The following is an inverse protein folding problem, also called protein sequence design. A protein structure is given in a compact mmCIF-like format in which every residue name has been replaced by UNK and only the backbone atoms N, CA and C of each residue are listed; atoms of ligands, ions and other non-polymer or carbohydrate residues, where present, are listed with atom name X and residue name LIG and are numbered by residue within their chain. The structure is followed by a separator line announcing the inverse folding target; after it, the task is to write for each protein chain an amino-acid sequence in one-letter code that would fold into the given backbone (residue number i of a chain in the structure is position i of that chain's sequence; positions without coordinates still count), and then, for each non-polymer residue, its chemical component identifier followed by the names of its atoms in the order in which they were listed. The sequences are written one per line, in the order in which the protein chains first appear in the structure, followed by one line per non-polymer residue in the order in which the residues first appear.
data_IF_677515742187
#
_entry.id   IF_677515742187
#
_cell.length_a   1.000
_cell.length_b   1.000
_cell.length_c   1.000
_cell.angle_alpha   90.00
_cell.angle_beta   90.00
_cell.angle_gamma   90.00
#
_symmetry.space_group_name_H-M   'P 1'
#
loop_
_entity.id
_entity.type
_entity.pdbx_description
1 polymer ?
#
# COMPACT_ATOMS: atom_id res chain seq x y z
N UNK A 1 -24.66 2.96 -18.25
CA UNK A 1 -24.38 2.51 -19.71
C UNK A 1 -23.25 1.60 -18.92
N UNK A 2 -22.78 0.39 -19.31
CA UNK A 2 -21.17 -0.49 -18.73
C UNK A 2 -20.33 -0.25 -19.31
N UNK A 3 -19.85 0.70 -18.67
CA UNK A 3 -18.57 1.15 -19.03
C UNK A 3 -18.07 -0.07 -19.13
N UNK A 4 -17.26 -0.82 -18.90
CA UNK A 4 -16.30 -1.75 -18.20
C UNK A 4 -16.34 -2.45 -19.79
N UNK A 5 -17.92 -2.96 -20.65
CA UNK A 5 -17.99 -3.66 -21.10
C UNK A 5 -17.73 -3.43 -23.00
N UNK A 6 -17.84 -1.50 -22.70
CA UNK A 6 -17.33 -1.02 -23.89
C UNK A 6 -15.60 -0.73 -24.10
N UNK A 7 -15.17 -0.52 -22.81
CA UNK A 7 -13.81 -0.66 -22.80
C UNK A 7 -13.04 -2.37 -23.28
N UNK A 8 -13.38 -3.22 -22.63
CA UNK A 8 -13.39 -4.50 -23.28
C UNK A 8 -14.13 -4.79 -24.85
N UNK A 9 -14.84 -4.02 -25.46
CA UNK A 9 -14.50 -4.28 -26.91
C UNK A 9 -13.87 -3.59 -27.70
N UNK A 10 -13.33 -2.16 -27.11
CA UNK A 10 -11.97 -0.95 -27.53
C UNK A 10 -10.90 -1.83 -27.39
N UNK A 11 -10.07 -2.91 -26.25
CA UNK A 11 -9.50 -3.69 -26.19
C UNK A 11 -9.28 -4.44 -27.46
N UNK A 12 -10.26 -5.54 -27.47
CA UNK A 12 -10.37 -6.70 -28.08
C UNK A 12 -10.22 -6.10 -29.68
N UNK A 13 -11.04 -4.87 -30.39
CA UNK A 13 -10.68 -4.25 -31.03
C UNK A 13 -9.52 -3.18 -31.82
N UNK A 14 -8.86 -2.82 -31.21
CA UNK A 14 -7.15 -2.60 -30.97
C UNK A 14 -6.46 -4.06 -30.91
N UNK A 15 -6.28 -4.97 -30.43
CA UNK A 15 -5.79 -6.30 -30.89
C UNK A 15 -5.92 -6.92 -31.66
N UNK A 16 -7.36 -7.14 -32.45
CA UNK A 16 -7.58 -8.01 -34.00
C UNK A 16 -6.59 -7.18 -34.79
N UNK A 17 -6.87 -5.66 -34.61
CA UNK A 17 -6.48 -4.98 -35.92
C UNK A 17 -4.81 -4.77 -35.91
N UNK A 18 -4.26 -4.87 -34.45
CA UNK A 18 -2.62 -4.86 -34.60
C UNK A 18 -2.08 -5.52 -35.48
N UNK A 19 -0.72 -5.30 -35.40
CA UNK A 19 0.36 -6.26 -36.16
C UNK A 19 0.71 -7.29 -35.43
N UNK A 20 0.53 -6.88 -34.27
CA UNK A 20 1.09 -8.06 -33.47
C UNK A 20 0.22 -9.94 -33.63
N UNK A 21 -0.68 -8.74 -33.79
CA UNK A 21 -1.98 -10.32 -33.97
C UNK A 21 -2.01 -10.65 -35.29
N UNK A 22 -1.77 -9.74 -36.42
CA UNK A 22 -1.80 -10.36 -38.08
C UNK A 22 0.28 -11.36 -38.21
N UNK A 23 0.58 -11.37 -37.26
CA UNK A 23 2.62 -11.80 -37.24
C UNK A 23 1.33 -12.88 -36.38
N UNK A 24 1.18 -13.17 -35.43
CA UNK A 24 0.90 -14.34 -34.60
C UNK A 24 -0.12 -15.13 -35.84
N UNK A 25 -0.68 -14.98 -36.48
CA UNK A 25 -1.53 -15.47 -37.02
C UNK A 25 -1.01 -16.25 -38.27
N UNK A 26 0.13 -15.02 -38.79
CA UNK A 26 0.84 -15.72 -40.11
C UNK A 26 1.77 -17.18 -39.17
N UNK A 27 2.29 -17.00 -37.99
CA UNK A 27 2.90 -18.00 -37.57
C UNK A 27 2.51 -19.15 -37.27
N UNK A 28 1.00 -18.87 -36.38
CA UNK A 28 0.03 -20.19 -36.35
C UNK A 28 -0.08 -20.75 -37.59
N UNK A 29 -0.57 -20.58 -38.40
CA UNK A 29 -0.90 -20.60 -40.25
C UNK A 29 0.17 -21.53 -40.41
N UNK A 30 1.01 -20.98 -40.52
CA UNK A 30 2.72 -21.87 -40.55
C UNK A 30 3.12 -22.77 -40.17
N UNK A 31 3.02 -22.80 -38.78
CA UNK A 31 3.16 -23.88 -37.88
C UNK A 31 2.04 -25.07 -38.34
N UNK A 32 0.65 -24.98 -38.56
CA UNK A 32 -0.16 -25.70 -39.39
C UNK A 32 -0.21 -25.91 -40.81
N UNK A 33 0.66 -25.59 -41.66
CA UNK A 33 0.79 -25.82 -42.87
C UNK A 33 1.95 -26.40 -42.88
N UNK A 34 2.94 -26.03 -42.22
CA UNK A 34 4.43 -26.87 -41.84
C UNK A 34 4.27 -28.23 -41.81
N UNK A 35 3.53 -28.96 -40.52
CA UNK A 35 3.87 -30.16 -40.30
C UNK A 35 2.42 -31.17 -41.18
N UNK A 36 2.98 -31.18 -42.55
CA UNK A 36 2.51 -32.35 -43.41
C UNK A 36 0.84 -32.50 -42.97
N UNK A 37 -0.22 -31.59 -42.39
CA UNK A 37 -1.50 -31.81 -42.78
C UNK A 37 -2.22 -31.53 -44.62
N UNK A 38 -2.18 -32.91 -44.72
CA UNK A 38 -3.28 -33.15 -45.78
C UNK A 38 -4.24 -32.29 -45.11
N UNK A 39 -4.73 -31.31 -46.59
CA UNK A 39 -5.40 -29.69 -46.31
C UNK A 39 -6.84 -30.32 -45.17
N UNK A 40 -6.32 -29.50 -44.02
CA UNK A 40 -6.94 -29.35 -42.74
C UNK A 40 -8.09 -29.88 -42.87
N UNK A 41 -9.42 -29.64 -43.54
CA UNK A 41 -10.82 -29.65 -44.19
C UNK A 41 -11.08 -31.53 -44.24
N UNK A 42 -9.96 -32.51 -43.94
CA UNK A 42 -10.06 -33.97 -44.50
C UNK A 42 -9.61 -34.28 -42.74
N UNK A 43 -9.77 -33.93 -41.92
CA UNK A 43 -9.25 -34.13 -40.54
C UNK A 43 -10.68 -34.11 -39.72
N UNK A 44 -10.50 -35.46 -38.56
CA UNK A 44 -11.39 -35.40 -37.58
C UNK A 44 -11.63 -34.06 -36.95
N UNK A 45 -13.02 -34.14 -35.95
CA UNK A 45 -12.79 -32.76 -35.35
C UNK A 45 -11.21 -32.67 -34.05
N UNK A 46 -10.93 -34.06 -33.36
CA UNK A 46 -10.06 -34.38 -32.40
C UNK A 46 -8.56 -33.94 -33.04
N UNK A 47 -8.73 -34.33 -34.59
CA UNK A 47 -7.52 -34.24 -34.73
C UNK A 47 -7.10 -32.62 -35.16
N UNK A 48 -8.24 -32.02 -35.80
CA UNK A 48 -8.27 -30.68 -35.57
C UNK A 48 -7.64 -29.80 -34.55
N UNK A 49 -8.19 -30.25 -33.75
CA UNK A 49 -8.42 -29.88 -32.11
C UNK A 49 -6.36 -30.10 -31.83
N UNK A 50 -5.97 -31.52 -31.94
CA UNK A 50 -4.44 -31.91 -31.52
C UNK A 50 -3.62 -30.70 -32.10
N UNK A 51 -4.19 -30.89 -33.86
CA UNK A 51 -2.82 -29.87 -34.58
C UNK A 51 -3.21 -28.54 -34.27
N UNK A 52 -4.39 -27.77 -34.09
CA UNK A 52 -4.17 -26.43 -33.19
C UNK A 52 -3.43 -26.05 -32.11
N UNK A 53 -3.61 -27.52 -30.73
CA UNK A 53 -3.20 -27.62 -29.57
C UNK A 53 -1.24 -27.27 -29.82
N UNK A 54 -0.92 -28.35 -30.46
CA UNK A 54 0.17 -28.47 -30.92
C UNK A 54 0.95 -26.55 -31.34
N UNK A 55 -0.15 -26.59 -32.51
CA UNK A 55 0.42 -25.46 -32.63
C UNK A 55 0.40 -23.98 -32.18
N UNK A 56 -0.42 -24.06 -31.30
CA UNK A 56 -0.52 -22.56 -30.18
C UNK A 56 0.61 -22.92 -29.01
N UNK A 57 0.71 -24.41 -28.83
CA UNK A 57 2.02 -24.62 -27.59
C UNK A 57 3.12 -23.97 -28.78
N UNK A 58 3.90 -24.61 -29.32
CA UNK A 58 4.74 -24.38 -30.29
C UNK A 58 5.15 -22.43 -30.33
N UNK A 59 3.94 -21.74 -30.39
CA UNK A 59 3.77 -20.76 -30.94
C UNK A 59 4.01 -19.75 -29.56
N UNK A 60 3.42 -20.39 -28.24
CA UNK A 60 3.56 -19.56 -27.36
C UNK A 60 4.79 -19.35 -26.63
N UNK A 61 5.66 -20.00 -27.04
CA UNK A 61 7.35 -19.37 -26.58
C UNK A 61 8.10 -18.88 -27.53
N UNK A 62 7.26 -18.36 -29.16
CA UNK A 62 7.40 -17.37 -29.45
C UNK A 62 7.66 -15.85 -29.68
N UNK A 63 8.30 -14.97 -30.43
CA UNK A 63 8.84 -13.60 -29.93
C UNK A 63 7.67 -13.09 -30.68
N UNK A 64 6.28 -13.37 -31.33
CA UNK A 64 5.42 -13.03 -31.64
C UNK A 64 4.16 -13.64 -30.96
N UNK A 65 4.25 -14.65 -29.90
CA UNK A 65 3.31 -14.64 -28.87
C UNK A 65 3.56 -13.19 -27.77
N UNK A 66 4.76 -13.13 -27.71
CA UNK A 66 5.39 -12.41 -26.10
C UNK A 66 4.76 -10.83 -26.62
N UNK A 67 5.48 -10.76 -28.18
CA UNK A 67 4.69 -9.29 -28.70
C UNK A 67 3.22 -8.85 -28.60
N UNK A 68 2.29 -10.11 -29.09
CA UNK A 68 0.89 -9.50 -28.82
C UNK A 68 0.44 -9.63 -27.31
N UNK A 69 1.23 -10.58 -26.27
CA UNK A 69 0.76 -10.48 -24.93
C UNK A 69 1.42 -8.73 -24.35
N UNK A 70 2.38 -8.55 -24.40
CA UNK A 70 2.87 -7.17 -24.57
C UNK A 70 2.14 -6.38 -25.18
N UNK A 71 1.10 -6.48 -26.52
CA UNK A 71 0.01 -5.68 -27.09
C UNK A 71 -0.98 -5.24 -26.80
N UNK A 72 -1.35 -6.55 -26.22
CA UNK A 72 -2.67 -6.97 -25.38
C UNK A 72 -2.99 -6.02 -23.96
N UNK A 73 -1.78 -6.03 -23.09
CA UNK A 73 -1.38 -5.65 -22.24
C UNK A 73 -1.30 -3.88 -22.04
N UNK A 74 -0.63 -3.63 -23.23
CA UNK A 74 -0.27 -2.03 -23.18
C UNK A 74 -1.85 -1.10 -23.63
N UNK A 75 -3.01 -2.34 -24.54
CA UNK A 75 -3.95 -1.84 -24.74
C UNK A 75 -4.89 -1.35 -23.82
N UNK A 76 -4.81 -2.86 -23.02
CA UNK A 76 -5.69 -2.72 -21.41
C UNK A 76 -5.63 -1.73 -20.41
N UNK A 77 -4.13 -1.63 -20.17
CA UNK A 77 -3.59 -0.37 -19.27
C UNK A 77 -4.51 1.04 -19.94
N UNK A 78 -4.31 1.08 -21.28
CA UNK A 78 -4.32 2.45 -22.03
C UNK A 78 -6.31 2.28 -21.95
N UNK A 79 -6.95 1.47 -22.18
CA UNK A 79 -8.66 1.79 -22.00
C UNK A 79 -9.30 1.54 -20.48
N UNK A 80 -8.28 0.51 -19.66
CA UNK A 80 -9.02 0.18 -18.31
C UNK A 80 -8.33 1.42 -17.39
N UNK A 81 -7.29 1.94 -17.31
CA UNK A 81 -6.18 2.60 -16.32
C UNK A 81 -7.20 4.06 -16.04
N UNK A 82 -7.67 4.73 -16.91
CA UNK A 82 -8.40 5.72 -16.66
C UNK A 82 -9.85 6.13 -16.40
N UNK A 83 -10.44 4.18 -16.31
CA UNK A 83 -11.66 3.60 -15.39
C UNK A 83 -11.68 3.36 -13.64
N UNK A 84 -10.23 2.44 -13.80
CA UNK A 84 -9.84 2.06 -12.48
C UNK A 84 -9.24 3.40 -11.40
N UNK A 85 -8.67 4.26 -12.13
CA UNK A 85 -7.40 5.07 -11.32
C UNK A 85 -8.14 6.69 -12.21
N UNK A 86 -9.06 6.94 -12.28
CA UNK A 86 -9.90 8.49 -12.25
C UNK A 86 -9.93 8.92 -10.56
N UNK A 87 -9.41 9.98 -10.12
CA UNK A 87 -9.64 10.93 -9.20
C UNK A 87 -11.35 10.99 -9.13
N UNK A 88 -12.27 10.83 -8.26
CA UNK A 88 -13.49 12.00 -8.08
C UNK A 88 -13.24 12.72 -7.23
N UNK A 89 -12.90 13.84 -8.81
CA UNK A 89 -12.61 15.38 -8.10
C UNK A 89 -11.38 16.05 -8.54
N UNK A 90 -10.65 15.60 -9.04
CA UNK A 90 -9.31 16.19 -9.70
C UNK A 90 -9.18 17.14 -10.72
N UNK A 91 -10.52 16.68 -11.67
CA UNK A 91 -10.80 17.70 -12.72
C UNK A 91 -11.61 18.82 -12.65
N UNK A 92 -12.18 19.23 -11.53
CA UNK A 92 -13.49 19.94 -10.89
C UNK A 92 -12.63 21.28 -9.59
N UNK A 93 -11.68 20.74 -8.81
CA UNK A 93 -11.32 21.44 -7.59
C UNK A 93 -10.41 22.90 -7.62
N UNK A 94 -9.82 22.84 -9.34
CA UNK A 94 -8.53 24.18 -9.60
C UNK A 94 -9.25 25.23 -10.33
N UNK A 95 -10.51 25.22 -10.68
CA UNK A 95 -11.17 25.78 -11.53
C UNK A 95 -12.79 26.57 -10.67
N UNK A 96 -12.76 26.18 -9.62
CA UNK A 96 -13.54 27.17 -8.83
C UNK A 96 -13.14 28.06 -7.45
N UNK A 97 -12.59 29.08 -8.18
CA UNK A 97 -12.65 30.22 -7.32
C UNK A 97 -14.17 30.79 -7.29
N UNK A 98 -14.98 31.50 -6.41
CA UNK A 98 -16.37 31.78 -6.05
C UNK A 98 -17.30 30.54 -5.99
N UNK A 99 -17.81 30.75 -4.71
CA UNK A 99 -18.46 31.26 -4.19
C UNK A 99 -20.15 30.69 -4.26
N UNK A 100 -21.03 30.22 -3.11
CA UNK A 100 -22.12 29.98 -3.32
C UNK A 100 -22.26 28.09 -3.25
N UNK A 101 -23.67 28.09 -2.28
CA UNK A 101 -24.37 26.79 -2.73
C UNK A 101 -24.11 25.61 -2.39
N UNK A 102 -24.16 25.27 -1.00
CA UNK A 102 -24.46 23.99 -0.16
C UNK A 102 -26.08 22.73 -1.42
N UNK A 103 -25.36 22.06 -1.89
CA UNK A 103 -26.27 20.84 -2.59
C UNK A 103 -25.59 20.08 -3.35
N UNK A 104 -24.49 19.76 -3.17
CA UNK A 104 -23.17 18.34 -4.29
C UNK A 104 -24.69 17.39 -3.38
N UNK A 105 -25.32 16.10 -4.10
CA UNK A 105 -25.26 15.29 -4.04
C UNK A 105 -23.95 13.97 -3.53
N UNK A 106 -23.74 13.86 -1.99
CA UNK A 106 -22.96 13.05 -1.72
C UNK A 106 -23.27 11.91 -2.40
N UNK A 107 -22.40 11.43 -3.88
CA UNK A 107 -22.29 10.65 -4.79
C UNK A 107 -22.23 9.46 -3.87
N UNK A 108 -22.68 8.16 -3.06
CA UNK A 108 -22.41 7.19 -2.55
C UNK A 108 -21.41 6.56 -3.55
N UNK A 109 -20.08 6.04 -2.61
CA UNK A 109 -19.36 5.36 -3.72
C UNK A 109 -19.90 4.08 -4.17
N UNK A 110 -20.77 4.17 -5.31
CA UNK A 110 -20.94 2.91 -6.13
C UNK A 110 -19.90 1.81 -6.11
N UNK A 111 -19.73 0.71 -5.48
CA UNK A 111 -18.57 0.39 -5.82
C UNK A 111 -18.09 -0.24 -6.99
N UNK A 112 -16.98 0.46 -7.87
CA UNK A 112 -16.36 0.37 -9.11
C UNK A 112 -16.45 -0.80 -9.56
N UNK A 113 -17.45 -1.27 -10.79
CA UNK A 113 -17.56 -2.99 -10.90
C UNK A 113 -16.23 -3.44 -11.64
N UNK A 114 -15.42 -2.45 -12.04
CA UNK A 114 -13.86 -2.64 -12.92
C UNK A 114 -12.86 -3.36 -11.49
N UNK A 115 -13.00 -2.63 -10.26
CA UNK A 115 -12.08 -2.55 -9.28
C UNK A 115 -12.55 -3.93 -8.72
N UNK A 116 -13.69 -3.69 -8.55
CA UNK A 116 -14.43 -5.28 -7.70
C UNK A 116 -14.12 -7.08 -8.97
N UNK A 117 -14.36 -6.87 -10.18
CA UNK A 117 -13.76 -7.88 -10.83
C UNK A 117 -11.99 -7.95 -11.07
N UNK A 118 -11.53 -6.80 -10.87
CA UNK A 118 -9.92 -6.95 -10.59
C UNK A 118 -9.73 -7.64 -9.16
N UNK A 119 -10.22 -7.12 -8.27
CA UNK A 119 -10.29 -7.58 -6.57
C UNK A 119 -10.52 -9.20 -6.82
N UNK A 120 -11.53 -9.61 -7.54
CA UNK A 120 -12.38 -11.44 -7.30
C UNK A 120 -11.06 -11.94 -8.41
N UNK A 121 -10.67 -11.39 -9.64
CA UNK A 121 -9.58 -11.98 -10.41
C UNK A 121 -8.46 -12.15 -9.55
N UNK A 122 -7.96 -11.27 -8.97
CA UNK A 122 -6.84 -11.44 -8.16
C UNK A 122 -6.74 -12.42 -6.85
N UNK A 123 -7.87 -12.54 -6.45
CA UNK A 123 -8.00 -13.32 -5.20
C UNK A 123 -8.19 -14.76 -5.75
N UNK A 124 -8.96 -15.18 -6.90
CA UNK A 124 -9.18 -16.32 -7.90
C UNK A 124 -7.52 -16.93 -8.41
N UNK A 125 -6.35 -15.85 -8.59
CA UNK A 125 -5.42 -15.91 -9.20
C UNK A 125 -4.28 -14.92 -8.27
N UNK A 126 -3.80 -15.46 -7.51
CA UNK A 126 -2.95 -14.65 -6.73
C UNK A 126 -1.42 -14.60 -7.68
N UNK A 127 -0.99 -15.39 -8.32
CA UNK A 127 0.37 -15.57 -8.93
C UNK A 127 0.42 -13.97 -10.31
N UNK A 128 -1.51 -13.85 -10.26
CA UNK A 128 -1.44 -11.96 -10.84
C UNK A 128 -1.27 -11.01 -10.00
N UNK A 129 -0.56 -10.93 -8.97
CA UNK A 129 0.46 -10.10 -8.06
C UNK A 129 1.06 -9.28 -8.60
N UNK A 130 2.11 -9.64 -9.73
CA UNK A 130 3.03 -9.15 -10.66
C UNK A 130 2.17 -7.76 -11.18
N UNK A 131 1.11 -8.31 -11.97
CA UNK A 131 -0.06 -7.22 -12.39
C UNK A 131 0.04 -5.61 -12.06
N UNK A 132 -0.15 -5.81 -10.73
CA UNK A 132 -0.31 -4.78 -9.69
C UNK A 132 0.52 -3.31 -9.76
N UNK A 133 1.60 -3.92 -10.48
CA UNK A 133 3.09 -2.65 -11.15
C UNK A 133 2.64 -1.31 -12.29
N UNK A 134 1.13 -1.63 -12.32
CA UNK A 134 0.33 -0.88 -13.70
C UNK A 134 -0.03 0.14 -12.53
N UNK A 135 -0.86 -0.13 -11.21
CA UNK A 135 -0.96 0.82 -10.39
C UNK A 135 -0.22 1.59 -9.82
N UNK A 136 0.90 1.56 -9.68
CA UNK A 136 2.37 2.20 -9.40
C UNK A 136 1.59 3.46 -9.45
N UNK A 137 1.98 4.82 -8.50
CA UNK A 137 1.09 6.29 -8.28
C UNK A 137 0.11 5.94 -8.57
N UNK A 138 -0.91 5.33 -8.78
CA UNK A 138 -2.27 5.25 -8.21
C UNK A 138 -2.47 4.64 -7.17
N UNK A 139 -3.79 5.13 -6.68
CA UNK A 139 -4.89 4.81 -5.55
C UNK A 139 -5.67 3.29 -6.20
N UNK A 140 -5.17 2.38 -5.08
CA UNK A 140 -6.05 1.28 -4.92
C UNK A 140 -7.40 1.62 -4.47
N UNK A 141 -8.57 1.51 -5.14
CA UNK A 141 -9.87 1.19 -4.69
C UNK A 141 -9.79 0.39 -3.47
N UNK A 142 -11.12 0.52 -2.46
CA UNK A 142 -10.85 -0.70 -1.15
C UNK A 142 -10.48 -1.72 -1.60
N UNK A 143 -12.12 -2.24 -2.33
CA UNK A 143 -11.89 -3.66 -2.01
C UNK A 143 -10.79 -4.48 -2.98
N UNK A 144 -9.53 -3.50 -4.19
CA UNK A 144 -8.63 -4.17 -4.99
C UNK A 144 -7.72 -3.93 -3.81
N UNK A 145 -7.16 -2.93 -3.19
CA UNK A 145 -6.52 -2.88 -1.45
C UNK A 145 -6.38 -3.86 -0.92
N UNK A 146 -7.63 -4.36 -0.33
CA UNK A 146 -7.75 -5.51 0.44
C UNK A 146 -7.27 -7.11 -0.30
N UNK A 147 -7.80 -7.30 -1.79
CA UNK A 147 -7.20 -8.21 -2.64
C UNK A 147 -5.44 -8.11 -2.89
N UNK A 148 -5.04 -6.78 -3.01
CA UNK A 148 -3.87 -7.00 -3.13
C UNK A 148 -3.01 -6.93 -2.23
N UNK A 149 -2.98 -6.38 -0.57
CA UNK A 149 -2.56 -6.61 -0.04
C UNK A 149 -2.31 -8.33 0.64
N UNK A 150 -3.76 -9.23 0.24
CA UNK A 150 -3.47 -10.56 0.99
C UNK A 150 -2.53 -11.01 -0.01
N UNK A 151 -2.78 -10.67 -1.35
CA UNK A 151 -1.95 -11.69 -2.50
C UNK A 151 -0.41 -11.29 -2.36
N UNK A 152 0.06 -9.75 -1.93
CA UNK A 152 0.88 -9.37 -1.80
C UNK A 152 2.08 -9.94 -0.34
N UNK A 153 0.99 -10.19 0.78
CA UNK A 153 1.25 -10.20 2.14
C UNK A 153 1.37 -11.61 2.97
N UNK A 154 0.66 -12.44 2.12
CA UNK A 154 0.20 -13.77 2.61
C UNK A 154 0.92 -14.31 3.31
N UNK A 155 0.70 -15.16 4.90
CA UNK A 155 1.67 -16.02 5.45
C UNK A 155 1.29 -17.44 5.54
N UNK A 156 0.54 -17.93 5.00
CA UNK A 156 -0.15 -19.35 5.23
C UNK A 156 0.26 -19.70 6.84
N UNK A 157 1.86 -19.91 6.85
CA UNK A 157 2.72 -20.24 8.12
C UNK A 157 2.18 -19.65 8.98
N UNK A 158 2.05 -18.12 9.26
CA UNK A 158 1.27 -17.50 10.23
C UNK A 158 0.27 -17.71 10.66
N UNK A 159 -1.06 -18.17 9.54
CA UNK A 159 -1.82 -17.99 9.52
C UNK A 159 -2.73 -18.86 10.65
N UNK A 160 -1.80 -19.91 10.13
CA UNK A 160 -1.90 -21.77 10.91
C UNK A 160 -1.62 -21.37 12.40
N UNK A 161 -0.60 -20.89 12.42
CA UNK A 161 0.58 -20.61 13.96
C UNK A 161 -0.57 -19.22 14.97
N UNK A 162 -1.18 -18.47 14.47
CA UNK A 162 -2.23 -17.75 15.02
C UNK A 162 -3.23 -18.58 15.40
N UNK A 163 -3.86 -19.52 14.71
CA UNK A 163 -5.17 -20.04 14.98
C UNK A 163 -4.96 -21.10 16.09
N UNK A 164 -4.03 -21.39 16.29
CA UNK A 164 -3.18 -22.29 17.31
C UNK A 164 -3.50 -22.07 18.88
N UNK A 165 -2.20 -20.41 18.40
CA UNK A 165 -1.92 -19.44 19.65
C UNK A 165 -3.07 -19.22 20.25
N UNK A 166 -4.24 -19.10 19.86
CA UNK A 166 -5.59 -18.32 20.32
C UNK A 166 -6.16 -18.41 21.64
N UNK A 167 -5.53 -19.78 22.40
CA UNK A 167 -5.95 -19.81 23.74
C UNK A 167 -5.06 -18.52 24.49
N UNK A 168 -3.96 -18.44 24.37
CA UNK A 168 -2.71 -17.50 24.96
C UNK A 168 -2.87 -16.37 24.67
N UNK A 169 -3.32 -15.71 23.87
CA UNK A 169 -3.54 -14.22 23.46
C UNK A 169 -4.66 -13.73 24.07
N UNK A 170 -5.37 -14.15 25.50
CA UNK A 170 -6.25 -13.60 25.90
C UNK A 170 -5.37 -12.69 26.87
N UNK A 171 -6.19 -11.50 27.60
CA UNK A 171 -5.50 -10.69 28.22
C UNK A 171 -5.28 -11.05 29.77
N UNK A 172 -4.54 -12.30 30.03
CA UNK A 172 -4.41 -12.91 31.26
C UNK A 172 -3.46 -12.33 32.14
N UNK A 173 -2.41 -11.98 31.36
CA UNK A 173 -0.97 -11.29 32.21
C UNK A 173 -1.27 -9.24 31.98
N UNK A 174 -0.31 -9.11 33.22
CA UNK A 174 -0.36 -7.25 33.46
C UNK A 174 -0.09 -6.46 32.20
N UNK A 175 1.49 -7.29 31.52
CA UNK A 175 1.64 -6.54 29.85
C UNK A 175 0.44 -6.92 29.22
N UNK A 176 -0.15 -7.87 28.98
CA UNK A 176 -1.21 -8.14 27.81
C UNK A 176 -2.35 -7.08 28.67
N UNK A 177 -2.98 -7.18 29.44
CA UNK A 177 -3.60 -6.21 29.88
C UNK A 177 -3.61 -4.67 29.70
N UNK A 178 -2.03 -4.15 29.45
CA UNK A 178 -1.64 -3.00 29.67
C UNK A 178 -1.27 -2.37 27.96
N UNK A 179 -1.60 -3.57 26.58
CA UNK A 179 -1.31 -3.73 25.31
C UNK A 179 -2.91 -3.61 24.72
N UNK A 180 -3.61 -4.04 25.60
CA UNK A 180 -5.11 -3.83 25.34
C UNK A 180 -5.85 -2.67 25.89
N UNK A 181 -4.83 -1.64 26.80
CA UNK A 181 -5.76 -0.22 27.14
C UNK A 181 -4.86 0.23 26.21
N UNK A 182 -3.59 0.11 25.15
CA UNK A 182 -3.10 1.01 25.11
C UNK A 182 -3.74 1.01 23.32
N UNK A 183 -3.87 -0.15 23.16
CA UNK A 183 -4.94 -0.61 21.81
C UNK A 183 -6.23 0.60 21.71
N UNK A 184 -6.60 0.52 23.28
CA UNK A 184 -8.23 1.20 22.99
C UNK A 184 -7.60 2.39 23.42
N UNK A 185 -6.71 3.14 23.44
CA UNK A 185 -6.50 4.70 23.62
C UNK A 185 -5.84 5.03 21.77
N UNK A 186 -5.25 4.16 21.56
CA UNK A 186 -4.81 4.51 20.29
C UNK A 186 -6.51 4.51 19.09
N UNK A 187 -7.38 3.60 19.48
CA UNK A 187 -8.83 3.73 18.46
C UNK A 187 -9.43 4.22 19.04
N UNK A 188 -9.72 4.54 20.51
CA UNK A 188 -10.79 5.20 20.71
C UNK A 188 -10.48 6.61 21.05
N UNK A 189 -9.30 7.51 21.19
CA UNK A 189 -8.71 8.51 21.48
C UNK A 189 -8.66 9.65 20.40
N UNK A 190 -7.79 8.57 19.38
CA UNK A 190 -7.38 9.63 18.72
C UNK A 190 -8.27 9.77 17.00
N UNK A 191 -8.32 10.89 16.33
CA UNK A 191 -9.40 11.19 15.91
C UNK A 191 -9.39 11.24 14.62
N UNK A 192 -7.87 11.04 14.13
CA UNK A 192 -7.35 10.37 13.08
C UNK A 192 -8.33 8.94 12.57
N UNK A 193 -8.17 8.42 13.76
CA UNK A 193 -9.22 6.69 13.81
C UNK A 193 -10.40 6.72 14.05
N UNK A 194 -11.31 8.06 13.81
CA UNK A 194 -12.39 7.99 14.22
C UNK A 194 -13.50 6.87 13.41
N UNK A 195 -12.88 6.57 12.86
CA UNK A 195 -14.01 5.30 11.92
C UNK A 195 -13.53 3.97 12.18
N UNK A 196 -12.95 3.90 12.67
CA UNK A 196 -12.77 2.92 13.80
C UNK A 196 -12.98 2.65 15.34
N UNK A 197 -13.31 4.00 15.82
CA UNK A 197 -13.73 4.24 16.96
C UNK A 197 -15.07 3.64 17.07
N UNK A 198 -15.15 2.72 18.59
CA UNK A 198 -16.36 2.50 19.17
C UNK A 198 -16.68 0.79 18.56
N UNK A 199 -15.85 0.37 17.48
CA UNK A 199 -15.82 -0.73 16.75
C UNK A 199 -15.47 -1.86 17.66
N UNK A 200 -15.91 -3.18 18.53
CA UNK A 200 -15.32 -3.96 19.58
C UNK A 200 -14.67 -5.01 18.80
N UNK A 201 -15.23 -4.97 17.46
CA UNK A 201 -14.95 -6.19 16.86
C UNK A 201 -13.55 -5.27 15.95
N UNK A 202 -13.20 -4.21 15.74
CA UNK A 202 -12.03 -3.87 15.07
C UNK A 202 -10.81 -3.77 16.45
N UNK A 203 -11.23 -3.18 17.52
CA UNK A 203 -10.28 -3.39 18.78
C UNK A 203 -10.27 -4.38 18.93
N UNK A 204 -10.84 -5.62 18.97
CA UNK A 204 -10.30 -6.87 19.32
C UNK A 204 -9.56 -7.42 18.39
N UNK A 205 -10.06 -7.73 17.39
CA UNK A 205 -8.79 -7.66 16.04
C UNK A 205 -7.50 -7.04 16.22
N UNK A 206 -6.95 -5.90 16.52
CA UNK A 206 -5.96 -4.89 16.61
C UNK A 206 -4.92 -5.74 18.33
N UNK A 207 -6.22 -5.94 19.30
CA UNK A 207 -5.51 -6.51 20.31
C UNK A 207 -5.05 -8.04 20.22
N UNK A 208 -5.87 -8.79 18.98
CA UNK A 208 -5.19 -10.22 19.19
C UNK A 208 -3.82 -9.94 17.97
N UNK A 209 -3.74 -9.13 16.88
CA UNK A 209 -2.51 -8.96 16.22
C UNK A 209 -0.98 -8.92 16.82
N UNK A 210 -1.52 -7.49 17.71
CA UNK A 210 -0.49 -6.87 18.86
C UNK A 210 0.48 -7.97 19.40
N UNK A 211 -1.01 -8.55 20.31
CA UNK A 211 -0.57 -9.65 21.58
C UNK A 211 0.21 -11.12 20.98
N UNK A 212 -0.25 -11.09 19.12
CA UNK A 212 0.63 -12.24 18.71
C UNK A 212 1.67 -11.95 18.04
N UNK A 213 1.97 -10.59 17.71
CA UNK A 213 3.29 -10.14 17.60
C UNK A 213 4.11 -9.73 18.72
N UNK A 214 3.73 -9.33 19.93
CA UNK A 214 4.69 -9.57 21.09
C UNK A 214 5.17 -10.62 21.88
N UNK A 215 4.45 -12.35 21.37
CA UNK A 215 4.75 -13.06 21.64
C UNK A 215 5.73 -13.41 20.56
N UNK A 216 5.43 -12.92 19.64
CA UNK A 216 6.53 -13.82 18.40
C UNK A 216 7.78 -13.09 18.91
N UNK A 217 8.04 -11.78 18.83
CA UNK A 217 9.14 -10.66 18.69
C UNK A 217 9.97 -10.85 20.11
N UNK A 218 9.72 -11.67 21.37
CA UNK A 218 10.03 -11.60 22.42
C UNK A 218 10.79 -10.28 23.29
N UNK A 219 9.97 -9.60 22.89
CA UNK A 219 10.00 -8.16 23.17
C UNK A 219 8.94 -7.44 23.60
N UNK A 220 9.00 -6.06 24.17
CA UNK A 220 8.09 -5.07 24.48
C UNK A 220 8.06 -4.45 23.09
N UNK A 221 6.42 -4.23 23.11
CA UNK A 221 5.69 -3.72 21.80
C UNK A 221 5.67 -1.84 22.10
N UNK A 222 6.63 -1.00 20.99
CA UNK A 222 6.87 0.16 20.98
C UNK A 222 5.42 0.69 20.51
N UNK A 223 5.13 2.25 20.80
CA UNK A 223 4.04 3.24 20.54
C UNK A 223 4.57 2.85 18.99
N UNK A 224 5.29 3.36 18.31
CA UNK A 224 5.15 2.89 16.53
C UNK A 224 4.62 1.79 15.92
N UNK A 225 4.55 0.36 17.04
CA UNK A 225 4.39 -0.72 16.09
C UNK A 225 3.08 -0.77 16.57
N UNK A 226 2.37 -0.36 17.47
CA UNK A 226 0.89 -0.44 18.08
C UNK A 226 0.07 0.56 16.71
N UNK A 227 0.73 1.71 16.35
CA UNK A 227 0.21 2.58 15.59
C UNK A 227 0.73 1.83 14.00
N UNK A 228 1.46 0.99 13.37
CA UNK A 228 1.69 0.07 12.27
C UNK A 228 0.25 -1.11 12.10
N UNK A 229 -0.07 -0.93 13.24
CA UNK A 229 -1.06 -2.35 13.50
C UNK A 229 -2.49 -1.87 12.65
N UNK A 230 -3.09 -0.82 12.58
CA UNK A 230 -3.75 0.24 12.41
C UNK A 230 -4.38 0.54 11.16
N UNK A 231 -3.49 0.51 9.67
CA UNK A 231 -4.22 0.16 8.58
C UNK A 231 -4.51 -0.83 8.31
N UNK A 232 -3.94 -2.06 8.86
CA UNK A 232 -4.37 -3.16 8.21
C UNK A 232 -5.96 -3.09 9.15
N UNK A 233 -5.93 -3.42 10.34
CA UNK A 233 -7.86 -3.39 11.05
C UNK A 233 -8.14 -2.06 10.04
N UNK A 234 -8.21 -1.13 9.55
CA UNK A 234 -8.84 -0.28 8.72
C UNK A 234 -8.98 -0.95 7.24
N UNK A 235 -8.30 -1.64 6.52
CA UNK A 235 -8.37 -2.35 4.96
C UNK A 235 -9.36 -3.48 5.77
N UNK A 236 -9.38 -3.67 6.70
CA UNK A 236 -10.47 -4.95 6.79
C UNK A 236 -11.41 -4.45 7.37
N UNK A 237 -12.05 -3.05 8.00
CA UNK A 237 -13.18 -3.38 8.30
C UNK A 237 -14.38 -3.24 7.93
N UNK A 238 -14.89 -3.31 6.75
CA UNK A 238 -15.61 -3.67 6.07
C UNK A 238 -16.26 -5.64 5.99
N UNK A 239 -14.90 -6.27 6.16
CA UNK A 239 -14.63 -7.67 6.41
C UNK A 239 -15.86 -7.63 8.01
N UNK A 240 -14.77 -6.97 9.01
CA UNK A 240 -14.78 -7.15 10.31
C UNK A 240 -16.38 -6.73 10.70
N UNK A 241 -17.08 -6.02 10.35
CA UNK A 241 -18.00 -5.29 10.39
C UNK A 241 -19.42 -6.33 9.73
N UNK A 242 -19.10 -7.12 8.48
CA UNK A 242 -19.70 -7.96 8.23
C UNK A 242 -19.91 -9.05 9.24
N UNK A 243 -19.20 -9.34 9.47
CA UNK A 243 -18.83 -10.57 10.56
C UNK A 243 -20.11 -10.20 12.03
N UNK A 244 -20.05 -8.91 12.40
CA UNK A 244 -20.55 -8.32 13.63
C UNK A 244 -22.00 -8.82 12.95
N UNK A 245 -22.36 -8.40 12.42
CA UNK A 245 -24.29 -8.60 11.39
C UNK A 245 -24.30 -9.92 11.44
N UNK A 246 -23.28 -10.83 11.03
CA UNK A 246 -23.84 -12.10 10.66
C UNK A 246 -23.51 -13.05 12.42
N UNK A 247 -23.24 -12.73 13.62
CA UNK A 247 -22.77 -13.24 14.69
C UNK A 247 -23.82 -13.48 15.68
N UNK A 248 -25.11 -13.94 15.01
CA UNK A 248 -25.58 -14.95 15.53
C UNK A 248 -25.38 -16.58 15.80
N UNK A 249 -24.34 -16.79 14.86
CA UNK A 249 -23.89 -18.22 15.21
C UNK A 249 -22.51 -19.02 14.85
N UNK A 250 -21.70 -17.86 14.97
CA UNK A 250 -20.33 -18.55 15.37
C UNK A 250 -18.49 -17.60 15.18
N UNK A 251 -18.29 -17.82 16.66
CA UNK A 251 -16.99 -17.17 16.99
C UNK A 251 -15.61 -17.71 16.25
N UNK A 252 -16.28 -18.29 15.51
CA UNK A 252 -14.75 -19.18 14.66
C UNK A 252 -14.43 -18.45 13.39
N UNK A 253 -15.28 -17.62 13.01
CA UNK A 253 -15.45 -17.05 11.55
C UNK A 253 -14.52 -15.75 11.22
N UNK A 254 -14.72 -14.61 12.91
CA UNK A 254 -13.91 -13.54 13.31
C UNK A 254 -12.61 -13.77 13.45
N UNK A 255 -12.27 -15.00 13.74
CA UNK A 255 -10.71 -15.49 14.10
C UNK A 255 -9.74 -16.16 12.89
N UNK A 256 -10.54 -16.48 11.87
CA UNK A 256 -9.74 -16.49 10.31
C UNK A 256 -9.93 -14.69 9.99
N UNK A 257 -10.53 -14.46 10.14
CA UNK A 257 -10.31 -12.78 9.52
C UNK A 257 -8.90 -12.30 10.02
N UNK A 258 -8.79 -12.65 11.79
CA UNK A 258 -8.11 -11.83 12.72
C UNK A 258 -6.67 -12.40 11.77
N UNK A 259 -6.48 -14.02 11.66
CA UNK A 259 -5.71 -14.55 11.86
C UNK A 259 -4.78 -14.21 10.20
N UNK A 260 -5.70 -13.93 8.74
CA UNK A 260 -5.06 -13.13 8.08
C UNK A 260 -4.87 -11.90 8.15
N UNK A 261 -5.28 -10.58 9.10
CA UNK A 261 -4.73 -9.43 9.36
C UNK A 261 -3.87 -9.55 10.24
N UNK A 262 -2.88 -10.64 11.17
CA UNK A 262 -2.09 -11.15 12.04
C UNK A 262 -1.08 -11.60 10.74
N UNK A 263 -1.14 -12.38 9.77
CA UNK A 263 -0.48 -13.10 8.85
C UNK A 263 0.08 -11.55 7.87
N UNK A 264 -0.69 -10.94 7.46
CA UNK A 264 -0.35 -9.38 6.36
C UNK A 264 0.74 -8.85 7.67
N UNK A 265 0.12 -8.46 9.07
CA UNK A 265 0.76 -7.99 10.09
C UNK A 265 2.28 -7.80 10.12
N UNK A 266 2.56 -9.62 10.37
CA UNK A 266 4.03 -9.95 10.94
C UNK A 266 4.47 -9.77 9.47
N UNK A 267 4.39 -10.24 8.27
CA UNK A 267 5.11 -10.30 7.27
C UNK A 267 5.10 -8.79 7.09
N UNK A 268 4.56 -7.74 7.17
CA UNK A 268 5.05 -6.57 7.57
C UNK A 268 6.06 -5.91 8.20
N UNK A 269 6.00 -6.46 8.99
CA UNK A 269 7.09 -5.79 10.58
C UNK A 269 7.99 -6.85 10.43
N UNK A 270 8.44 -7.79 9.36
CA UNK A 270 9.43 -8.79 8.94
C UNK A 270 10.19 -7.62 7.96
N UNK A 271 9.07 -6.93 6.84
CA UNK A 271 9.74 -6.54 5.83
C UNK A 271 10.08 -4.84 6.34
N UNK A 272 10.47 -4.20 7.28
CA UNK A 272 10.16 -2.84 7.75
C UNK A 272 11.72 -2.96 7.54
N UNK A 273 11.98 -1.04 6.39
CA UNK A 273 12.88 -1.01 5.96
C UNK A 273 14.02 -0.66 7.15
N UNK A 274 15.21 -0.93 6.84
CA UNK A 274 15.96 -0.63 7.78
C UNK A 274 15.76 0.74 9.09
N UNK A 275 15.47 1.91 8.20
CA UNK A 275 15.31 2.89 9.18
C UNK A 275 13.91 3.40 9.53
N UNK A 276 13.06 2.39 9.74
CA UNK A 276 11.96 2.47 10.52
C UNK A 276 11.97 0.45 11.06
N UNK A 277 12.82 0.55 11.29
CA UNK A 277 13.31 -0.87 12.19
C UNK A 277 13.53 -0.78 13.67
N UNK A 278 12.87 -1.50 14.56
CA UNK A 278 13.01 -1.29 15.70
C UNK A 278 14.84 -2.08 16.54
N UNK A 279 15.69 -2.35 15.78
CA UNK A 279 16.87 -2.76 15.80
C UNK A 279 18.10 -1.85 16.14
N UNK A 280 18.45 -1.09 17.25
CA UNK A 280 19.30 0.17 17.17
C UNK A 280 20.20 0.42 16.49
N UNK A 281 20.94 -0.96 16.19
CA UNK A 281 21.89 -0.63 15.09
C UNK A 281 21.71 -0.36 14.14
N UNK A 282 20.60 -1.54 13.26
CA UNK A 282 20.37 -1.01 11.57
C UNK A 282 19.60 0.57 11.42
N UNK A 283 18.59 0.53 12.09
CA UNK A 283 18.14 1.86 12.81
C UNK A 283 18.94 3.39 12.75
N UNK A 284 19.62 2.54 13.08
CA UNK A 284 20.73 4.24 12.78
C UNK A 284 21.48 4.20 11.55
N UNK A 285 22.09 2.99 11.16
CA UNK A 285 22.93 3.27 9.43
C UNK A 285 21.79 3.58 8.53
N UNK A 286 20.20 2.85 8.75
CA UNK A 286 19.03 2.76 7.70
C UNK A 286 18.51 4.93 7.72
N UNK A 287 18.27 5.25 9.00
CA UNK A 287 17.90 6.35 9.43
C UNK A 287 19.30 7.58 8.81
N UNK A 288 20.44 7.12 8.70
CA UNK A 288 21.38 7.92 8.22
C UNK A 288 21.18 8.19 6.58
N UNK A 289 21.11 6.82 6.31
CA UNK A 289 20.65 6.67 4.32
C UNK A 289 19.34 7.06 3.83
N UNK A 290 18.21 7.15 4.86
CA UNK A 290 17.56 7.65 4.51
C UNK A 290 17.22 9.17 4.39
N UNK A 291 17.77 10.17 6.16
CA UNK A 291 17.72 11.58 5.58
C UNK A 291 18.33 12.11 4.70
N UNK A 292 20.03 11.58 4.33
CA UNK A 292 20.75 11.84 3.17
C UNK A 292 19.75 11.98 2.03
N UNK A 293 18.81 10.87 1.77
CA UNK A 293 18.14 10.71 0.57
C UNK A 293 17.03 11.31 0.77
N UNK A 294 16.02 12.00 1.91
CA UNK A 294 15.59 13.24 1.93
C UNK A 294 16.39 14.41 1.45
N UNK A 295 17.39 14.83 2.10
CA UNK A 295 18.00 16.01 2.08
C UNK A 295 18.48 16.10 0.28
N UNK A 296 18.78 15.27 0.24
CA UNK A 296 19.38 15.38 -1.59
C UNK A 296 18.03 15.63 -2.18
N UNK A 297 16.91 14.86 -2.44
CA UNK A 297 15.57 15.25 -3.07
C UNK A 297 14.83 17.03 -2.81
N UNK A 298 15.34 17.09 -1.29
CA UNK A 298 14.85 18.57 -0.75
C UNK A 298 15.98 19.59 -1.63
N UNK A 299 17.36 19.29 -1.46
CA UNK A 299 18.81 20.19 -2.33
C UNK A 299 17.85 20.42 -4.10
N UNK A 300 17.22 19.05 -4.50
CA UNK A 300 17.06 19.36 -5.83
C UNK A 300 15.64 19.94 -6.33
N UNK A 301 15.04 19.59 -5.57
CA UNK A 301 13.38 20.05 -5.47
C UNK A 301 12.95 21.58 -5.10
N UNK A 302 13.60 21.45 -3.92
CA UNK A 302 13.25 23.12 -3.25
C UNK A 302 14.98 23.80 -2.86
N UNK A 303 15.60 24.00 -3.08
CA UNK A 303 16.62 24.71 -2.56
C UNK A 303 16.49 26.08 -1.89
N UNK A 304 14.87 26.56 -1.83
CA UNK A 304 15.06 27.45 -0.98
C UNK A 304 14.83 27.01 0.18
N UNK A 305 13.65 26.05 0.60
CA UNK A 305 13.39 25.38 1.88
C UNK A 305 14.31 24.65 2.04
N UNK A 306 15.42 23.88 0.85
CA UNK A 306 16.37 23.24 2.22
C UNK A 306 17.72 24.33 2.65
N UNK A 307 17.85 25.18 2.01
CA UNK A 307 18.45 26.58 2.72
C UNK A 307 18.16 26.92 4.49
N UNK A 308 16.80 27.13 3.81
CA UNK A 308 15.95 28.15 5.22
C UNK A 308 15.98 26.48 6.64
N UNK A 309 15.60 25.65 6.05
CA UNK A 309 16.53 24.34 7.22
C UNK A 309 17.57 24.91 7.37
N UNK A 310 18.86 24.39 6.48
CA UNK A 310 19.97 25.00 6.99
C UNK A 310 20.43 25.51 7.87
N UNK A 311 19.65 26.92 7.80
CA UNK A 311 19.80 27.92 8.74
C UNK A 311 19.08 27.76 10.00
N UNK A 312 17.75 27.37 10.18
CA UNK A 312 17.55 26.71 10.99
C UNK A 312 18.17 25.87 11.98
N UNK A 313 18.91 24.68 11.51
CA UNK A 313 19.43 23.85 12.02
C UNK A 313 20.62 24.09 12.75
N UNK A 314 21.27 25.13 12.01
CA UNK A 314 22.57 25.75 12.79
C UNK A 314 22.65 26.79 13.82
N UNK A 315 21.23 27.57 13.81
CA UNK A 315 21.17 27.90 15.06
C UNK A 315 20.92 27.34 16.12
N UNK A 316 20.12 25.72 16.53
CA UNK A 316 19.96 24.82 17.48
C UNK A 316 21.51 24.47 17.80
N UNK A 317 21.94 25.20 17.60
CA UNK A 317 23.66 24.41 18.01
C UNK A 317 24.16 23.59 19.27
N UNK A 318 23.47 22.40 19.36
CA UNK A 318 23.72 21.55 20.77
C UNK A 318 23.40 19.94 20.63
N UNK A 319 24.27 19.36 19.19
CA UNK A 319 24.76 18.18 19.09
C UNK A 319 25.56 18.16 20.16
N UNK A 320 25.86 17.07 20.85
CA UNK A 320 27.04 16.56 21.49
C UNK A 320 28.15 16.42 20.58
N UNK A 321 29.22 16.58 20.99
CA UNK A 321 30.83 16.41 20.18
C UNK A 321 30.77 14.75 19.60
N UNK A 322 30.42 13.98 20.20
CA UNK A 322 30.84 12.58 20.33
C UNK A 322 29.07 12.32 18.65
N UNK A 323 27.97 12.85 18.54
CA UNK A 323 27.51 12.17 17.39
C UNK A 323 27.67 13.18 16.06
N UNK A 324 28.48 14.18 16.17
CA UNK A 324 28.79 14.55 14.71
C UNK A 324 29.91 13.63 14.09
N UNK A 325 30.55 12.87 15.14
CA UNK A 325 31.51 11.75 14.10
C UNK A 325 30.66 10.71 13.63
N UNK A 326 29.17 10.13 14.23
CA UNK A 326 28.68 9.31 13.88
C UNK A 326 27.58 9.64 12.56
N UNK A 327 27.46 10.79 12.48
CA UNK A 327 26.50 11.14 11.56
C UNK A 327 27.14 12.22 9.98
N UNK A 328 28.16 12.41 10.60
CA UNK A 328 29.23 13.21 9.06
C UNK A 328 28.55 15.03 9.12
N UNK A 329 27.25 14.75 8.79
CA UNK A 329 26.48 15.90 8.36
C UNK A 329 25.67 16.11 10.22
N UNK A 330 25.91 17.80 10.43
CA UNK A 330 24.79 18.47 11.48
C UNK A 330 23.58 18.36 10.70
N UNK A 331 23.51 18.75 9.56
CA UNK A 331 22.01 18.92 8.56
C UNK A 331 21.54 17.35 8.81
N UNK A 332 21.92 15.98 8.44
CA UNK A 332 21.07 14.42 8.40
C UNK A 332 20.72 14.03 10.03
N UNK A 333 21.93 14.21 11.03
CA UNK A 333 21.93 14.54 12.55
C UNK A 333 20.04 15.39 13.04
N UNK A 334 20.50 16.52 12.74
CA UNK A 334 19.26 17.09 13.03
C UNK A 334 17.75 16.48 12.44
N UNK A 335 18.15 16.34 10.85
CA UNK A 335 16.66 15.82 10.43
C UNK A 335 16.20 14.83 10.03
N UNK A 336 17.33 13.63 10.67
CA UNK A 336 17.00 12.40 11.85
C UNK A 336 15.96 12.82 12.98
N UNK A 337 16.39 13.54 13.33
CA UNK A 337 15.70 13.89 15.40
C UNK A 337 14.21 14.17 14.69
N UNK A 338 14.10 15.23 13.41
CA UNK A 338 12.84 16.22 13.49
C UNK A 338 12.26 14.63 12.39
N UNK A 339 12.46 14.08 11.85
CA UNK A 339 11.60 12.71 10.64
C UNK A 339 11.68 11.39 12.05
N UNK A 340 12.39 11.03 12.34
CA UNK A 340 12.46 9.52 12.83
C UNK A 340 11.19 9.34 14.13
N UNK A 341 10.54 10.33 14.79
CA UNK A 341 8.65 9.79 15.44
C UNK A 341 7.99 9.53 14.44
N UNK A 342 7.78 10.08 13.08
CA UNK A 342 7.39 10.04 11.58
C UNK A 342 7.65 8.85 10.78
N UNK A 343 8.61 8.89 10.61
CA UNK A 343 9.10 7.23 9.90
C UNK A 343 9.24 6.32 10.75
N UNK A 344 9.24 6.20 11.87
CA UNK A 344 8.77 4.87 12.68
C UNK A 344 7.69 4.37 13.00
N UNK A 345 6.93 5.26 12.82
CA UNK A 345 5.23 4.46 11.97
C UNK A 345 4.61 4.65 10.84
N UNK A 346 5.78 4.91 10.04
CA UNK A 346 5.34 4.89 8.92
C UNK A 346 4.19 6.03 8.20
N UNK A 347 4.45 7.30 8.81
CA UNK A 347 3.12 8.48 8.78
C UNK A 347 1.81 8.31 9.04
N UNK A 348 1.76 7.23 10.15
CA UNK A 348 -0.03 6.73 10.63
C UNK A 348 0.40 7.43 11.90
N UNK A 349 -0.97 8.37 11.62
CA UNK A 349 -1.50 9.52 12.63
C UNK A 349 -0.90 11.12 11.96
N UNK A 350 0.22 11.00 11.06
CA UNK A 350 0.53 11.82 10.71
C UNK A 350 -0.10 12.74 9.73
N UNK A 351 -0.73 11.86 8.56
CA UNK A 351 -1.56 11.83 8.03
C UNK A 351 -2.82 11.08 7.88
N UNK A 352 -4.11 11.91 6.61
CA UNK A 352 -5.21 10.49 6.85
C UNK A 352 -5.05 9.06 6.41
N UNK A 353 -5.75 8.21 6.49
CA UNK A 353 -5.71 6.88 6.31
C UNK A 353 -5.24 6.35 5.30
N UNK A 354 -6.34 7.39 4.49
CA UNK A 354 -6.14 6.97 2.77
C UNK A 354 -5.16 7.28 2.29
N UNK A 355 -4.21 8.24 3.08
CA UNK A 355 -2.68 8.51 2.51
C UNK A 355 -1.84 7.43 3.19
N UNK A 356 -1.73 7.52 3.87
CA UNK A 356 -1.31 6.14 4.66
C UNK A 356 -1.74 4.63 3.93
N UNK A 357 -2.73 4.39 3.35
CA UNK A 357 -2.82 3.30 2.85
C UNK A 357 -2.45 3.48 1.10
N UNK A 358 -2.28 4.84 0.79
CA UNK A 358 -2.07 5.13 -0.87
C UNK A 358 -0.11 4.60 -0.71
N UNK A 359 0.23 5.31 0.28
CA UNK A 359 1.63 4.98 0.55
C UNK A 359 2.47 3.45 0.48
N UNK A 360 1.32 2.97 1.28
CA UNK A 360 1.87 1.18 1.50
C UNK A 360 1.38 0.26 0.65
N UNK A 361 0.31 0.89 0.16
CA UNK A 361 0.29 0.54 -1.38
C UNK A 361 1.16 0.31 -2.29
N UNK A 362 1.95 1.81 -2.66
CA UNK A 362 2.99 1.59 -3.19
C UNK A 362 4.52 1.02 -2.62
N UNK A 363 4.43 1.15 -1.53
CA UNK A 363 5.54 0.03 -0.96
C UNK A 363 5.53 -1.64 -1.34
N UNK A 364 3.91 -1.90 -1.19
CA UNK A 364 3.67 -3.44 -1.12
C UNK A 364 4.11 -3.80 -2.50
N UNK A 365 3.59 -2.97 -3.38
CA UNK A 365 3.68 -3.49 -4.82
C UNK A 365 5.11 -3.28 -5.83
N UNK A 366 5.91 -2.64 -4.53
CA UNK A 366 7.67 -2.40 -4.99
C UNK A 366 8.21 -3.70 -4.01
N UNK A 367 7.82 -4.40 -3.15
CA UNK A 367 8.84 -5.17 -2.55
C UNK A 367 9.12 -6.29 -3.38
N UNK A 368 9.26 -6.13 -4.69
CA UNK A 368 9.50 -7.70 -5.24
C UNK A 368 10.79 -6.92 -6.00
N UNK A 369 11.26 -5.25 -6.19
CA UNK A 369 12.03 -4.86 -6.90
C UNK A 369 13.10 -4.37 -5.54
N UNK A 370 14.45 -5.19 -5.27
CA UNK A 370 15.24 -4.30 -4.21
C UNK A 370 15.78 -3.02 -4.14
N UNK A 371 15.65 -2.14 -5.09
CA UNK A 371 16.20 -0.86 -5.18
C UNK A 371 15.21 -0.06 -4.88
N UNK A 372 13.72 -0.38 -4.93
CA UNK A 372 12.48 0.70 -5.12
C UNK A 372 12.13 1.10 -2.97
N UNK A 373 12.70 2.10 -2.77
CA UNK A 373 12.24 2.83 -1.95
C UNK A 373 11.58 4.07 -2.21
N UNK A 374 10.89 3.83 -2.00
CA UNK A 374 9.67 5.14 -2.28
C UNK A 374 9.25 5.78 -1.00
N UNK A 375 9.45 5.35 0.00
CA UNK A 375 9.51 6.23 1.08
C UNK A 375 9.87 7.60 2.05
N UNK A 376 11.72 7.93 1.20
CA UNK A 376 12.11 8.88 1.06
C UNK A 376 11.36 9.86 0.08
N UNK A 377 10.79 9.56 -0.70
CA UNK A 377 10.23 10.60 -1.87
C UNK A 377 8.94 11.26 -1.16
N UNK A 378 8.11 10.23 -0.69
CA UNK A 378 6.69 10.65 -0.29
C UNK A 378 7.36 11.33 0.98
N UNK A 379 8.11 11.51 1.99
CA UNK A 379 8.48 11.89 2.89
C UNK A 379 9.05 13.85 2.43
N UNK A 380 9.49 13.58 1.12
CA UNK A 380 9.77 14.97 0.94
C UNK A 380 8.65 15.07 0.15
N UNK A 381 7.79 15.21 -0.33
CA UNK A 381 6.78 15.63 -0.86
C UNK A 381 6.15 15.87 0.40
N UNK A 382 5.55 15.23 1.54
CA UNK A 382 5.05 15.15 2.69
C UNK A 382 5.80 16.71 3.63
N UNK A 383 7.27 17.04 3.29
CA UNK A 383 7.69 18.12 3.89
C UNK A 383 7.19 19.15 2.87
N UNK A 384 7.42 19.01 1.47
CA UNK A 384 7.27 20.27 -0.08
C UNK A 384 5.69 20.88 0.47
N UNK A 385 4.69 19.66 0.86
CA UNK A 385 3.25 20.47 1.07
C UNK A 385 2.93 21.14 2.23
N UNK A 386 4.34 21.03 3.35
CA UNK A 386 4.60 21.73 4.38
C UNK A 386 5.25 23.15 4.14
N UNK A 387 5.80 22.94 3.00
CA UNK A 387 6.92 24.20 2.90
C UNK A 387 6.84 25.59 3.22
N UNK A 388 5.57 26.02 3.18
CA UNK A 388 5.18 27.45 3.68
C UNK A 388 5.31 27.88 5.23
N UNK A 389 4.93 26.50 5.80
CA UNK A 389 4.84 26.78 7.22
C UNK A 389 6.81 26.63 8.16
N UNK A 390 6.90 25.83 7.08
CA UNK A 390 8.83 25.18 7.40
C UNK A 390 9.74 26.49 6.77
N UNK A 391 9.56 27.11 6.02
CA UNK A 391 9.74 28.39 5.81
C UNK A 391 10.26 29.26 6.64
N UNK A 392 8.90 29.58 7.62
CA UNK A 392 8.66 30.39 8.82
C UNK A 392 9.29 29.94 10.12
N UNK A 393 9.94 28.50 10.01
CA UNK A 393 10.50 28.37 10.96
C UNK A 393 12.23 28.45 11.77
N UNK A 394 12.19 29.25 12.65
CA UNK A 394 13.24 29.92 12.83
C UNK A 394 14.22 29.12 13.91
N UNK A 395 13.73 27.42 14.48
CA UNK A 395 14.66 26.82 14.99
C UNK A 395 14.52 25.48 14.97
N UNK A 396 15.10 23.97 15.51
CA UNK A 396 14.56 23.06 15.49
C UNK A 396 13.01 22.45 15.72
N UNK A 397 12.85 23.19 17.39
CA UNK A 397 12.12 23.31 17.82
C UNK A 397 10.73 23.60 17.46
N UNK A 398 10.54 24.97 16.74
CA UNK A 398 9.82 25.43 15.67
C UNK A 398 9.27 24.84 14.18
N UNK A 399 10.56 23.72 13.69
CA UNK A 399 10.01 22.93 12.88
C UNK A 399 9.15 21.75 13.85
N UNK A 400 9.64 20.95 14.48
CA UNK A 400 8.61 20.07 15.13
C UNK A 400 7.55 20.16 15.51
N UNK A 401 7.27 21.72 15.69
CA UNK A 401 5.94 22.18 16.46
C UNK A 401 4.63 22.15 15.09
N UNK A 402 5.85 22.75 14.43
CA UNK A 402 5.24 23.15 12.93
C UNK A 402 4.67 21.49 11.79
N UNK A 403 5.89 20.66 12.28
CA UNK A 403 4.83 19.43 11.68
C UNK A 403 3.90 18.59 12.58
N UNK A 404 4.15 18.43 14.01
CA UNK A 404 3.03 18.40 14.89
C UNK A 404 1.79 19.27 15.27
N UNK A 405 1.87 20.21 14.27
CA UNK A 405 0.30 21.26 14.81
C UNK A 405 -0.84 20.81 14.00
N UNK A 406 -1.08 19.25 13.72
CA UNK A 406 -2.14 18.76 12.94
C UNK A 406 -2.41 17.89 14.43
N UNK A 407 -1.60 17.56 15.07
CA UNK A 407 -1.99 16.25 16.23
C UNK A 407 -2.52 16.57 17.49
N UNK A 408 -1.93 18.01 17.28
CA UNK A 408 -2.40 18.10 19.26
C UNK A 408 -3.37 19.96 19.00
N UNK A 409 -4.31 19.35 18.25
CA UNK A 409 -6.12 19.92 18.22
C UNK A 409 -6.55 18.90 19.10
N UNK A 410 -6.21 17.56 19.55
CA UNK A 410 -6.81 16.67 20.36
C UNK A 410 -6.73 15.99 21.55
N UNK A 411 -4.97 16.28 21.75
CA UNK A 411 -4.56 15.49 22.68
C UNK A 411 -3.99 16.30 24.26
N UNK A 412 -4.35 17.82 24.48
CA UNK A 412 -4.54 18.73 25.38
C UNK A 412 -5.51 19.20 26.03
N UNK A 413 -6.69 18.74 26.50
CA UNK A 413 -7.23 19.15 27.28
C UNK A 413 -7.53 18.06 27.96
N UNK A 414 -6.99 17.95 29.38
CA UNK A 414 -6.80 17.09 30.77
C UNK A 414 -5.81 16.08 30.59
#
# INVERSE_FOLDING_TARGET
MDMPSQALKKVRGDVITSRAWSRLQRELLAQMTGGHLRTFGSLSTSDKLAAVERAVEAVGETAAYARLRAHVATSVDYHFSPLLFQPPGIAQEFSATAEDSSTMPRAHPEADPLAEACSRLLEASPHLKHSLKCALNHPLPHGLRLAAWRALLSRPDVQKDFLVAGKELQPGDESKKEISRRCRHVLGENPVFRELAGSSVALSAMQAVVLYWMQRASGEVLDSELLLSVPFVHVWREELERQVDRSSSSKGEARVIFAEIAAEYVHFMEMLPPSVSSSATESADGMKKFARRVEELLQTEDPQLHQALGKAFKKTGGSPKKDRRAWGNPFHHTLKSILFPHIQKMLVGDVSMDVVCYIWDQCFIGLDVPEYQCLPYFTTVWLLLLRDRLLRAKSVANCMLRLWKRLYQVTLVH
#
